data_IF_335243805540
#
_entry.id   IF_335243805540
#
_cell.length_a   1.000
_cell.length_b   1.000
_cell.length_c   1.000
_cell.angle_alpha   90.00
_cell.angle_beta   90.00
_cell.angle_gamma   90.00
#
_symmetry.space_group_name_H-M   'P 1'
#
loop_
_entity.id
_entity.type
_entity.pdbx_description
1 polymer ?
#
# COMPACT_ATOMS: atom_id res chain seq x y z
N UNK A 1 0.27 27.20 2.88
CA UNK A 1 1.69 27.00 3.67
C UNK A 1 2.88 27.38 3.07
N UNK A 2 3.72 28.58 3.40
CA UNK A 2 4.87 28.48 2.37
C UNK A 2 6.32 27.00 2.67
N UNK A 3 6.73 26.79 1.59
CA UNK A 3 7.58 26.11 1.97
C UNK A 3 8.89 26.15 3.04
N UNK A 4 8.86 27.50 3.81
CA UNK A 4 9.73 27.93 4.48
C UNK A 4 9.23 27.88 6.37
N UNK A 5 8.00 27.50 6.12
CA UNK A 5 7.34 26.71 7.34
C UNK A 5 7.81 25.55 7.93
N UNK A 6 8.24 24.54 6.90
CA UNK A 6 8.09 22.87 7.00
C UNK A 6 9.23 22.72 7.89
N UNK A 7 9.13 21.78 8.70
CA UNK A 7 10.37 21.01 9.41
C UNK A 7 11.63 21.14 8.62
N UNK A 8 12.76 21.13 9.02
CA UNK A 8 13.88 20.55 8.30
C UNK A 8 14.25 18.97 8.68
N UNK A 9 13.50 18.25 7.96
CA UNK A 9 13.20 16.58 8.00
C UNK A 9 14.40 15.94 7.64
N UNK A 10 15.68 16.82 7.20
CA UNK A 10 16.33 15.37 6.63
C UNK A 10 17.26 15.74 7.67
N UNK A 11 17.58 16.91 8.75
CA UNK A 11 18.16 16.72 9.72
C UNK A 11 17.79 15.95 10.66
N UNK A 12 16.59 15.30 11.16
CA UNK A 12 15.71 14.44 11.90
C UNK A 12 15.73 13.46 11.97
N UNK A 13 15.48 12.95 10.87
CA UNK A 13 15.41 11.62 10.39
C UNK A 13 16.56 10.42 11.04
N UNK A 14 16.38 9.07 10.76
CA UNK A 14 17.08 8.16 11.69
C UNK A 14 18.68 8.09 11.03
N UNK A 15 19.67 8.08 11.42
CA UNK A 15 20.90 7.76 10.94
C UNK A 15 21.07 6.23 9.32
N UNK A 16 20.09 5.50 10.12
CA UNK A 16 19.51 4.84 8.64
C UNK A 16 19.34 5.13 7.12
N UNK A 17 18.04 5.76 7.82
CA UNK A 17 17.07 6.33 6.57
C UNK A 17 18.24 7.49 6.22
N UNK A 18 19.00 8.23 7.01
CA UNK A 18 20.03 9.18 6.13
C UNK A 18 21.27 8.18 5.76
N UNK A 19 21.33 6.90 5.57
CA UNK A 19 21.76 6.23 4.68
C UNK A 19 21.59 6.31 3.01
N UNK A 20 20.07 5.72 3.62
CA UNK A 20 19.05 5.28 2.29
C UNK A 20 19.88 6.64 1.42
N UNK A 21 19.05 7.79 2.15
CA UNK A 21 18.54 9.36 1.90
C UNK A 21 20.11 9.92 0.54
N UNK A 22 21.46 8.89 0.88
CA UNK A 22 22.84 9.35 0.54
C UNK A 22 23.11 8.46 -0.47
N UNK A 23 22.32 7.11 -0.26
CA UNK A 23 22.66 6.67 -1.94
C UNK A 23 22.81 7.22 -3.53
N UNK A 24 23.53 7.24 -3.84
CA UNK A 24 23.36 7.74 -4.83
C UNK A 24 23.33 6.48 -5.98
N UNK A 25 22.51 6.70 -7.28
CA UNK A 25 22.46 5.45 -7.97
C UNK A 25 23.11 6.24 -9.34
N UNK A 26 24.29 6.10 -9.60
CA UNK A 26 24.64 6.70 -10.91
C UNK A 26 24.37 6.53 -12.47
N UNK A 27 23.36 5.15 -13.00
CA UNK A 27 22.89 4.62 -13.81
C UNK A 27 21.65 5.84 -14.02
N UNK A 28 21.02 6.30 -12.94
CA UNK A 28 19.89 6.52 -12.84
C UNK A 28 19.81 8.18 -13.73
N UNK A 29 18.80 8.33 -15.00
CA UNK A 29 18.97 9.93 -15.08
C UNK A 29 18.03 10.52 -14.12
N UNK A 30 18.07 12.40 -13.96
CA UNK A 30 17.83 12.85 -13.04
C UNK A 30 16.05 12.83 -13.28
N UNK A 31 15.17 13.10 -12.12
CA UNK A 31 14.22 12.61 -11.73
C UNK A 31 12.99 13.80 -12.94
N UNK A 32 12.32 13.25 -14.08
CA UNK A 32 11.69 13.61 -15.37
C UNK A 32 10.58 14.41 -14.93
N UNK A 33 10.14 15.74 -14.20
CA UNK A 33 9.28 15.64 -13.29
C UNK A 33 8.24 17.23 -14.68
N UNK A 34 9.07 17.20 -15.68
CA UNK A 34 8.22 17.62 -16.98
C UNK A 34 7.96 16.60 -17.92
N UNK A 35 8.65 15.53 -17.55
CA UNK A 35 8.17 14.06 -18.95
C UNK A 35 6.86 13.97 -18.47
N UNK A 36 6.63 12.98 -19.75
CA UNK A 36 5.66 11.78 -19.72
C UNK A 36 5.39 11.07 -18.64
N UNK A 37 3.47 10.87 -18.22
CA UNK A 37 3.50 9.41 -17.21
C UNK A 37 4.21 8.76 -17.68
N UNK A 38 4.62 8.01 -18.67
CA UNK A 38 5.43 7.24 -18.87
C UNK A 38 6.93 6.86 -18.40
N UNK A 39 7.25 8.12 -19.07
CA UNK A 39 8.78 8.82 -18.09
C UNK A 39 8.90 8.43 -16.73
N UNK A 40 8.29 8.88 -16.30
CA UNK A 40 8.27 8.91 -14.76
C UNK A 40 7.72 7.55 -14.37
N UNK A 41 6.83 6.79 -14.79
CA UNK A 41 6.90 4.89 -14.23
C UNK A 41 8.00 4.33 -14.64
N UNK A 42 9.00 4.81 -16.22
CA UNK A 42 10.34 4.11 -16.29
C UNK A 42 10.96 4.78 -15.19
N UNK A 43 11.08 5.63 -14.97
CA UNK A 43 11.94 6.22 -14.02
C UNK A 43 11.84 5.33 -12.43
N UNK A 44 10.40 5.54 -11.84
CA UNK A 44 9.83 4.69 -10.63
C UNK A 44 10.50 3.33 -10.39
N UNK A 45 10.19 2.60 -12.14
CA UNK A 45 10.75 1.30 -12.03
C UNK A 45 12.17 1.07 -12.27
N UNK A 46 12.90 2.00 -13.06
CA UNK A 46 13.74 1.56 -12.39
C UNK A 46 14.84 2.07 -11.56
N UNK A 47 14.58 2.94 -10.52
CA UNK A 47 14.66 3.36 -9.11
C UNK A 47 14.40 2.56 -8.16
N UNK A 48 13.40 1.86 -8.20
CA UNK A 48 13.03 0.82 -7.15
C UNK A 48 13.56 -0.69 -7.60
N UNK A 49 14.35 -0.78 -8.37
CA UNK A 49 14.99 -1.88 -9.06
C UNK A 49 16.38 -2.18 -8.10
N UNK A 50 17.11 -1.00 -7.96
CA UNK A 50 17.90 -1.35 -6.50
C UNK A 50 17.51 -1.65 -5.25
N UNK A 51 16.04 -1.06 -4.93
CA UNK A 51 15.69 -1.55 -4.00
C UNK A 51 15.24 -3.10 -3.55
N UNK A 52 14.99 -3.53 -4.74
CA UNK A 52 14.17 -4.82 -4.74
C UNK A 52 15.08 -6.47 -5.17
N UNK A 53 16.47 -5.46 -5.10
CA UNK A 53 17.38 -6.92 -5.50
C UNK A 53 17.53 -7.77 -3.83
N UNK A 54 17.97 -8.87 -4.30
CA UNK A 54 17.90 -10.14 -2.91
C UNK A 54 16.97 -10.59 -2.42
N UNK A 55 15.96 -10.14 -3.04
CA UNK A 55 13.99 -10.50 -2.66
C UNK A 55 14.38 -12.22 -2.27
N UNK A 56 13.50 -12.48 -1.51
CA UNK A 56 13.54 -14.27 -1.12
C UNK A 56 13.35 -15.24 -2.16
N UNK A 57 14.09 -15.77 -2.93
CA UNK A 57 13.62 -17.37 -3.26
C UNK A 57 12.13 -18.32 -3.23
N UNK A 58 11.30 -18.25 -3.96
CA UNK A 58 10.43 -18.95 -3.72
C UNK A 58 9.26 -19.34 -4.65
N UNK A 59 8.54 -20.11 -4.50
CA UNK A 59 7.74 -20.47 -5.80
C UNK A 59 6.42 -19.16 -5.96
N UNK A 60 6.84 -19.28 -7.57
CA UNK A 60 6.28 -17.79 -8.20
C UNK A 60 5.07 -18.04 -9.41
N UNK A 61 3.67 -18.04 -9.10
CA UNK A 61 3.39 -17.89 -10.41
C UNK A 61 2.62 -16.52 -11.41
N UNK A 62 2.68 -16.17 -12.26
CA UNK A 62 1.79 -15.33 -12.94
C UNK A 62 0.38 -15.61 -13.62
N UNK A 63 -0.69 -15.18 -13.17
CA UNK A 63 -1.80 -15.25 -13.48
C UNK A 63 -2.43 -14.26 -13.93
N UNK A 64 -3.21 -14.41 -15.40
CA UNK A 64 -4.27 -13.22 -15.96
C UNK A 64 -5.68 -13.54 -15.64
N UNK A 65 -6.51 -12.53 -14.91
CA UNK A 65 -7.47 -12.47 -13.92
C UNK A 65 -8.66 -12.04 -14.62
N UNK A 66 -9.87 -12.29 -14.53
CA UNK A 66 -10.51 -11.68 -15.55
C UNK A 66 -11.56 -10.92 -14.17
N UNK A 67 -11.90 -9.43 -15.41
CA UNK A 67 -12.87 -8.57 -14.95
C UNK A 67 -13.57 -8.16 -15.90
N UNK A 68 -14.36 -7.17 -15.08
CA UNK A 68 -15.42 -6.08 -15.99
C UNK A 68 -14.42 -5.75 -17.44
N UNK A 69 -13.27 -5.00 -16.16
CA UNK A 69 -12.19 -4.18 -17.53
C UNK A 69 -11.50 -4.86 -18.20
N UNK A 70 -11.73 -6.05 -18.11
CA UNK A 70 -10.49 -6.34 -19.22
C UNK A 70 -9.50 -8.10 -17.95
N UNK A 71 -8.46 -8.00 -18.61
CA UNK A 71 -7.98 -8.94 -18.02
C UNK A 71 -6.25 -7.95 -16.70
N UNK A 72 -6.96 -8.54 -15.75
CA UNK A 72 -5.26 -7.72 -14.51
C UNK A 72 -4.47 -9.09 -14.38
N UNK A 73 -2.95 -8.22 -14.48
CA UNK A 73 -1.96 -9.62 -13.93
C UNK A 73 -2.26 -9.36 -12.96
N UNK A 74 -1.83 -10.70 -11.72
CA UNK A 74 -1.08 -11.25 -11.09
C UNK A 74 -0.06 -11.85 -10.82
N UNK A 75 0.46 -11.46 -9.77
CA UNK A 75 1.47 -12.77 -9.48
C UNK A 75 1.61 -13.17 -7.85
N UNK A 76 1.31 -14.68 -8.02
CA UNK A 76 1.58 -15.13 -6.69
C UNK A 76 2.74 -15.79 -6.19
N UNK A 77 3.26 -15.62 -4.74
CA UNK A 77 4.26 -15.94 -4.16
C UNK A 77 3.71 -17.03 -3.44
N UNK A 78 4.15 -18.22 -3.11
CA UNK A 78 3.65 -19.55 -2.53
C UNK A 78 5.06 -19.73 -1.72
N UNK A 79 5.15 -19.39 -0.45
CA UNK A 79 6.52 -19.41 0.60
C UNK A 79 6.40 -21.70 1.45
N UNK A 80 4.93 -21.96 1.04
CA UNK A 80 4.75 -23.22 1.17
C UNK A 80 3.58 -23.70 0.85
N UNK A 81 3.02 -25.53 0.39
CA UNK A 81 2.18 -25.26 0.08
C UNK A 81 0.96 -25.84 0.61
N UNK A 82 1.00 -25.49 1.97
CA UNK A 82 -0.06 -25.61 3.27
C UNK A 82 -0.28 -24.18 3.64
N UNK A 83 -0.74 -23.18 2.81
CA UNK A 83 -1.08 -22.16 2.95
C UNK A 83 -2.05 -21.88 4.44
N UNK A 84 -1.86 -20.77 5.00
CA UNK A 84 -3.25 -20.92 6.04
C UNK A 84 -4.12 -19.98 5.72
N UNK A 85 -3.65 -19.00 4.80
CA UNK A 85 -4.80 -17.76 4.37
C UNK A 85 -4.02 -17.50 3.05
N UNK A 86 -4.60 -16.10 2.19
CA UNK A 86 -3.97 -15.42 1.07
C UNK A 86 -4.24 -14.11 1.33
N UNK A 87 -2.65 -13.08 1.21
CA UNK A 87 -2.90 -11.92 1.22
C UNK A 87 -2.71 -11.48 0.09
N UNK A 88 -3.59 -10.57 -0.40
CA UNK A 88 -3.46 -9.86 -1.40
C UNK A 88 -2.39 -8.62 -1.04
N UNK A 89 -1.40 -8.14 -2.26
CA UNK A 89 -0.66 -7.61 -1.67
C UNK A 89 -1.22 -6.10 -2.91
N UNK A 90 -1.22 -5.05 -2.37
CA UNK A 90 -1.54 -3.84 -3.16
C UNK A 90 -0.38 -2.54 -3.61
N UNK A 91 0.10 -2.10 -4.25
CA UNK A 91 1.18 -1.70 -4.60
C UNK A 91 1.13 0.07 -4.05
N UNK A 92 2.54 0.93 -3.75
CA UNK A 92 2.25 2.54 -3.50
C UNK A 92 2.14 2.76 -4.91
N UNK A 93 2.58 3.90 -4.96
CA UNK A 93 3.18 5.10 -6.21
C UNK A 93 2.15 6.04 -6.62
N UNK A 94 1.17 6.94 -5.96
CA UNK A 94 0.30 8.00 -5.87
C UNK A 94 -0.61 7.40 -6.93
N UNK A 95 -1.09 6.18 -6.78
CA UNK A 95 -2.04 5.67 -7.81
C UNK A 95 -1.21 5.48 -9.64
N UNK A 96 -0.85 6.78 -9.73
CA UNK A 96 -0.57 6.53 -11.37
C UNK A 96 1.33 5.83 -11.63
N UNK A 97 1.84 5.70 -10.63
CA UNK A 97 3.19 4.61 -10.37
C UNK A 97 3.22 3.55 -10.12
N UNK A 98 4.15 2.52 -9.75
CA UNK A 98 4.05 1.09 -9.29
C UNK A 98 3.97 0.62 -10.14
N UNK A 99 4.24 -0.96 -10.00
CA UNK A 99 4.01 -2.33 -10.32
C UNK A 99 4.34 -3.54 -9.79
N UNK A 100 3.95 -4.76 -10.37
CA UNK A 100 4.56 -5.94 -9.35
C UNK A 100 5.71 -5.95 -9.01
N UNK A 101 6.74 -5.51 -10.01
CA UNK A 101 8.33 -5.72 -9.97
C UNK A 101 8.96 -4.69 -8.92
N UNK A 102 8.34 -3.59 -9.03
CA UNK A 102 8.51 -2.16 -7.71
C UNK A 102 8.16 -2.69 -6.70
N UNK A 103 7.34 -3.65 -6.11
CA UNK A 103 7.18 -3.87 -4.77
C UNK A 103 7.36 -5.79 -4.54
N UNK A 104 8.38 -6.24 -5.70
CA UNK A 104 8.64 -7.67 -5.55
C UNK A 104 9.41 -8.00 -4.38
N UNK A 105 10.27 -7.32 -3.95
CA UNK A 105 11.04 -7.70 -2.66
C UNK A 105 9.92 -7.89 -1.08
N UNK A 106 9.21 -6.79 -1.56
CA UNK A 106 8.02 -6.28 0.01
C UNK A 106 7.49 -7.77 -0.07
N UNK A 107 6.81 -7.94 -1.03
CA UNK A 107 5.90 -9.21 -1.31
C UNK A 107 6.00 -10.53 -1.00
N UNK A 108 7.78 -10.85 -1.56
CA UNK A 108 8.57 -11.76 -1.19
C UNK A 108 8.61 -11.74 0.61
N UNK A 109 9.12 -10.88 1.10
CA UNK A 109 9.45 -10.33 2.34
C UNK A 109 8.14 -11.08 3.36
N UNK A 110 6.72 -10.31 2.86
CA UNK A 110 5.75 -10.79 3.48
C UNK A 110 4.96 -11.99 3.45
N UNK A 111 5.37 -12.67 2.23
CA UNK A 111 5.50 -14.13 2.21
C UNK A 111 6.03 -15.19 2.74
N UNK A 112 7.31 -14.87 2.77
CA UNK A 112 7.95 -15.25 4.29
C UNK A 112 8.03 -14.88 5.59
N UNK A 113 7.66 -14.18 6.13
CA UNK A 113 7.56 -13.64 7.36
C UNK A 113 5.74 -14.26 7.50
N UNK A 114 4.71 -14.24 6.73
CA UNK A 114 3.49 -14.59 7.09
C UNK A 114 3.69 -16.51 6.53
N UNK A 115 4.71 -16.64 6.27
CA UNK A 115 4.02 -18.60 5.57
C UNK A 115 2.74 -18.40 4.86
N UNK A 116 2.11 -17.27 4.02
CA UNK A 116 0.58 -17.33 3.34
C UNK A 116 1.03 -17.18 2.43
N UNK A 117 0.55 -17.29 1.11
CA UNK A 117 0.66 -17.20 -0.04
C UNK A 117 0.11 -15.57 -0.18
N UNK A 118 1.33 -14.68 -1.05
CA UNK A 118 0.98 -13.33 -1.05
C UNK A 118 0.80 -13.46 -2.44
N UNK A 119 -0.34 -12.76 -3.03
CA UNK A 119 -0.73 -12.64 -4.57
C UNK A 119 -0.92 -10.38 -4.34
N UNK A 120 0.30 -10.33 -5.50
CA UNK A 120 -0.25 -9.07 -6.22
C UNK A 120 -0.88 -8.80 -6.73
N UNK A 121 -1.36 -7.60 -7.18
CA UNK A 121 -2.44 -7.64 -7.88
C UNK A 121 -1.94 -6.49 -8.91
N UNK A 122 -1.43 -6.46 -9.83
CA UNK A 122 -1.07 -5.58 -10.76
C UNK A 122 -2.41 -4.24 -11.72
N UNK A 123 -3.29 -3.49 -10.44
CA UNK A 123 -3.79 -2.93 -11.02
C UNK A 123 -4.10 -1.82 -12.05
N UNK A 124 -5.01 -1.57 -12.61
CA UNK A 124 -4.84 -0.83 -13.48
C UNK A 124 -4.71 0.78 -13.24
N UNK A 125 -3.38 1.47 -13.88
CA UNK A 125 -2.86 3.04 -13.02
C UNK A 125 -3.36 3.92 -13.48
N UNK A 126 -3.87 5.05 -13.01
CA UNK A 126 -4.39 5.99 -12.99
C UNK A 126 -3.22 6.64 -14.11
N UNK A 127 -3.57 7.76 -15.03
CA UNK A 127 -5.07 8.64 -15.30
C UNK A 127 -5.94 7.84 -16.53
N UNK A 128 -5.19 6.47 -16.73
CA UNK A 128 -6.01 5.88 -17.90
C UNK A 128 -7.39 4.71 -16.87
N UNK A 129 -7.10 3.97 -15.84
CA UNK A 129 -8.23 3.60 -14.69
C UNK A 129 -8.65 5.12 -14.33
N UNK A 130 -9.66 4.94 -13.22
CA UNK A 130 -9.77 6.30 -12.79
C UNK A 130 -10.38 5.54 -11.87
N UNK A 131 -11.18 6.23 -10.25
CA UNK A 131 -11.50 6.09 -9.05
C UNK A 131 -13.33 5.41 -9.57
N UNK A 132 -13.92 4.29 -9.47
CA UNK A 132 -13.10 3.12 -8.78
C UNK A 132 -12.73 1.99 -9.09
N UNK A 133 -12.35 2.04 -10.63
CA UNK A 133 -11.84 0.90 -11.14
C UNK A 133 -10.98 -0.24 -10.61
N UNK A 134 -9.77 0.16 -9.84
CA UNK A 134 -8.57 -0.31 -9.38
C UNK A 134 -9.47 -1.44 -8.22
N UNK A 135 -9.98 -0.93 -7.41
CA UNK A 135 -10.68 -1.50 -6.72
C UNK A 135 -11.76 -2.40 -6.90
N UNK A 136 -12.06 -2.08 -7.51
CA UNK A 136 -13.24 -3.26 -8.60
C UNK A 136 -12.50 -4.40 -9.26
N UNK A 137 -11.27 -4.09 -10.18
CA UNK A 137 -10.26 -4.88 -10.09
C UNK A 137 -9.67 -5.72 -9.21
N UNK A 138 -9.26 -5.24 -8.12
CA UNK A 138 -9.24 -5.96 -6.70
C UNK A 138 -10.13 -6.66 -6.27
N UNK A 139 -11.68 -6.38 -6.30
CA UNK A 139 -12.61 -7.34 -5.73
C UNK A 139 -12.83 -8.43 -6.21
N UNK A 140 -13.10 -8.60 -8.24
CA UNK A 140 -13.03 -9.32 -8.73
C UNK A 140 -12.20 -10.41 -8.60
N UNK A 141 -10.52 -9.85 -8.86
CA UNK A 141 -9.61 -10.72 -8.90
C UNK A 141 -10.00 -11.61 -6.85
N UNK A 142 -9.88 -11.05 -6.13
CA UNK A 142 -10.32 -11.52 -5.14
C UNK A 142 -11.10 -12.71 -4.88
N UNK A 143 -12.73 -12.20 -5.59
CA UNK A 143 -13.34 -13.48 -5.73
C UNK A 143 -13.67 -14.37 -6.82
N UNK A 144 -12.57 -14.33 -8.05
CA UNK A 144 -12.29 -14.67 -8.92
C UNK A 144 -11.05 -16.15 -8.32
N UNK A 145 -10.11 -15.66 -7.24
CA UNK A 145 -9.59 -16.77 -6.56
C UNK A 145 -10.29 -17.78 -5.66
N UNK A 146 -10.95 -16.77 -4.75
CA UNK A 146 -12.02 -17.62 -3.84
C UNK A 146 -12.32 -18.38 -4.90
N UNK A 147 -13.57 -18.41 -5.63
CA UNK A 147 -13.89 -19.32 -6.36
C UNK A 147 -13.53 -20.48 -7.54
N UNK A 148 -12.47 -20.29 -7.44
CA UNK A 148 -11.08 -21.16 -7.99
C UNK A 148 -9.97 -21.35 -7.39
N UNK A 149 -10.46 -21.28 -5.96
CA UNK A 149 -9.52 -21.59 -4.87
C UNK A 149 -8.72 -22.71 -5.10
N UNK A 150 -9.45 -24.08 -5.31
CA UNK A 150 -8.96 -25.38 -5.74
C UNK A 150 -7.72 -25.73 -7.14
N UNK A 151 -8.06 -25.19 -7.95
CA UNK A 151 -7.23 -24.83 -9.51
C UNK A 151 -5.87 -24.17 -9.06
N UNK A 152 -6.07 -23.39 -8.12
CA UNK A 152 -4.92 -22.21 -7.97
C UNK A 152 -4.20 -23.20 -6.88
N UNK A 153 -4.48 -23.79 -5.84
CA UNK A 153 -3.77 -24.72 -5.07
C UNK A 153 -3.85 -23.64 -3.55
N UNK A 154 -4.87 -22.80 -3.27
CA UNK A 154 -4.50 -21.81 -1.96
C UNK A 154 -5.31 -22.02 -1.56
N UNK A 155 -5.55 -21.42 -0.31
CA UNK A 155 -6.63 -20.97 0.90
C UNK A 155 -6.85 -19.97 0.82
N UNK A 156 -8.47 -19.87 0.69
CA UNK A 156 -9.07 -18.21 0.72
C UNK A 156 -10.15 -18.71 1.31
N UNK A 157 -10.18 -19.37 2.64
CA UNK A 157 -11.34 -19.27 3.24
C UNK A 157 -11.02 -18.38 4.79
N UNK A 158 -9.69 -17.54 4.29
CA UNK A 158 -9.05 -16.90 5.22
C UNK A 158 -8.44 -15.73 4.34
N UNK A 159 -8.92 -14.54 4.10
CA UNK A 159 -7.91 -14.11 3.35
C UNK A 159 -7.07 -12.41 4.16
N UNK A 160 -6.37 -11.71 3.49
CA UNK A 160 -6.48 -10.46 4.05
C UNK A 160 -5.75 -9.36 2.61
N UNK A 161 -5.91 -7.92 2.81
CA UNK A 161 -5.49 -6.91 2.31
C UNK A 161 -4.41 -6.08 2.41
N UNK A 162 -3.05 -6.13 2.09
CA UNK A 162 -1.55 -5.32 2.52
C UNK A 162 -1.97 -4.36 1.28
N UNK A 163 -1.18 -3.27 1.68
CA UNK A 163 -0.64 -2.17 0.67
C UNK A 163 0.34 -1.25 1.38
N UNK A 164 0.88 -0.55 0.92
CA UNK A 164 1.60 0.65 1.25
C UNK A 164 0.93 1.97 0.36
N UNK A 165 1.29 3.14 1.31
CA UNK A 165 1.10 4.36 0.41
C UNK A 165 -0.83 4.22 -0.75
N UNK A 166 -0.45 4.76 -1.41
CA UNK A 166 -2.45 4.65 -1.92
C UNK A 166 -2.50 3.28 -2.46
N UNK A 167 -1.44 2.19 -1.87
CA UNK A 167 -2.30 0.71 -1.99
C UNK A 167 -2.45 0.40 -0.33
N UNK A 168 -2.37 1.50 0.41
CA UNK A 168 -3.24 1.28 1.77
C UNK A 168 -4.32 1.71 1.83
N UNK A 169 -4.36 2.74 1.28
CA UNK A 169 -6.12 3.57 0.19
C UNK A 169 -6.57 2.05 -0.32
N UNK A 170 -5.81 1.29 -0.99
CA UNK A 170 -7.08 0.73 -1.81
C UNK A 170 -7.09 -0.84 -1.06
N UNK A 171 -6.28 -0.77 -0.11
CA UNK A 171 -6.25 -2.28 1.21
C UNK A 171 -7.76 -2.17 1.46
N UNK A 172 -7.45 -0.74 2.41
CA UNK A 172 -8.83 -0.43 2.81
C UNK A 172 -10.05 -0.43 2.58
N UNK A 173 -9.98 0.42 1.42
CA UNK A 173 -11.14 0.08 0.71
C UNK A 173 -11.84 -0.92 -0.33
N UNK A 174 -10.91 -1.78 -0.66
CA UNK A 174 -11.23 -3.24 -0.99
C UNK A 174 -12.12 -4.10 0.24
N UNK A 175 -11.38 -3.76 1.34
CA UNK A 175 -11.74 -4.60 2.21
C UNK A 175 -13.42 -4.31 3.01
N UNK A 176 -13.39 -2.82 2.92
CA UNK A 176 -14.86 -2.45 3.45
C UNK A 176 -15.92 -2.18 2.17
N UNK A 177 -15.70 -2.34 0.97
CA UNK A 177 -15.96 -2.66 -0.18
C UNK A 177 -16.76 -4.36 -0.10
N UNK A 178 -15.83 -5.27 0.15
CA UNK A 178 -16.78 -7.03 0.70
C UNK A 178 -17.70 -6.46 1.70
N UNK A 179 -17.33 -5.82 2.64
CA UNK A 179 -17.93 -6.01 3.65
C UNK A 179 -19.55 -5.53 3.36
N UNK A 180 -19.89 -4.02 2.58
CA UNK A 180 -20.46 -3.09 2.49
C UNK A 180 -21.67 -3.67 1.14
N UNK A 181 -20.68 -4.59 0.12
CA UNK A 181 -21.85 -5.50 -0.23
C UNK A 181 -21.92 -7.12 0.08
N UNK A 182 -21.76 -7.00 1.14
CA UNK A 182 -21.71 -8.43 2.18
C UNK A 182 -21.55 -9.63 0.91
N UNK A 183 -20.30 -9.44 0.56
CA UNK A 183 -19.62 -10.41 -0.61
C UNK A 183 -18.79 -11.41 0.28
N UNK A 184 -19.33 -12.91 0.17
CA UNK A 184 -18.34 -13.74 1.00
C UNK A 184 -17.49 -14.01 -0.02
N UNK A 185 -15.72 -13.76 -0.16
CA UNK A 185 -14.94 -14.46 -0.72
C UNK A 185 -13.50 -14.39 0.26
N UNK A 186 -14.20 -15.22 0.88
CA UNK A 186 -13.26 -15.22 2.30
C UNK A 186 -13.04 -14.51 3.56
N UNK A 187 -13.19 -15.18 4.86
CA UNK A 187 -13.29 -14.35 5.69
C UNK A 187 -11.88 -12.94 6.08
N UNK A 188 -12.30 -11.85 5.89
CA UNK A 188 -11.04 -10.56 5.81
C UNK A 188 -10.58 -10.94 7.16
N UNK A 189 -9.25 -11.63 7.17
CA UNK A 189 -8.52 -11.99 8.44
C UNK A 189 -7.90 -10.42 9.36
N UNK A 190 -6.86 -9.94 8.23
CA UNK A 190 -6.81 -9.23 8.53
C UNK A 190 -6.51 -7.87 7.36
N UNK A 191 -6.09 -6.70 7.92
CA UNK A 191 -5.46 -5.33 6.49
C UNK A 191 -4.83 -4.46 6.87
N UNK A 192 -3.30 -4.94 6.48
CA UNK A 192 -1.96 -4.34 6.48
C UNK A 192 -1.70 -3.16 5.83
N UNK A 193 -1.59 -1.75 6.77
CA UNK A 193 -1.51 -0.61 6.48
C UNK A 193 -0.67 0.06 6.75
N UNK A 194 0.86 0.36 5.60
CA UNK A 194 1.81 0.81 5.39
C UNK A 194 2.08 2.61 5.14
N UNK A 195 1.66 3.13 6.28
CA UNK A 195 2.05 4.96 5.60
C UNK A 195 0.23 5.51 4.42
N UNK A 196 -0.35 4.81 4.88
CA UNK A 196 -1.25 5.12 4.00
C UNK A 196 -1.66 6.59 4.06
N UNK A 197 -2.72 6.92 3.12
CA UNK A 197 -3.66 8.15 3.30
C UNK A 197 -5.12 7.49 3.40
N UNK A 198 -6.47 7.73 3.73
CA UNK A 198 -7.03 7.55 3.97
C UNK A 198 -8.66 8.75 3.06
N UNK A 199 -8.29 9.60 2.83
CA UNK A 199 -9.13 10.84 2.64
C UNK A 199 -8.98 12.05 3.35
N UNK A 200 -8.16 12.56 4.07
CA UNK A 200 -7.42 13.96 4.31
C UNK A 200 -7.43 14.47 3.77
N UNK A 201 -8.29 15.89 3.68
CA UNK A 201 -7.54 16.90 2.63
C UNK A 201 -6.26 17.98 2.88
N UNK A 202 -6.59 18.21 4.27
CA UNK A 202 -5.07 18.62 5.33
C UNK A 202 -5.01 17.87 6.42
N UNK A 203 -3.87 18.00 7.57
CA UNK A 203 -3.60 18.20 8.68
C UNK A 203 -2.65 19.09 9.08
N UNK A 204 -2.32 18.43 10.28
CA UNK A 204 -0.80 19.02 11.50
C UNK A 204 0.08 18.64 10.12
N UNK A 205 0.86 16.98 10.03
CA UNK A 205 1.45 16.89 9.46
C UNK A 205 1.46 16.89 8.03
N UNK A 206 0.52 17.02 7.46
CA UNK A 206 0.30 17.71 5.81
C UNK A 206 1.26 18.96 5.64
N UNK A 207 0.89 20.09 6.78
CA UNK A 207 1.31 21.30 6.44
C UNK A 207 2.60 21.26 7.16
N UNK A 208 2.76 20.48 7.87
CA UNK A 208 4.29 20.96 8.51
C UNK A 208 5.34 19.70 7.69
N UNK A 209 5.14 18.82 7.37
CA UNK A 209 5.85 18.06 6.01
C UNK A 209 5.45 17.73 4.82
N UNK A 210 6.27 17.11 4.40
CA UNK A 210 6.41 16.61 2.50
C UNK A 210 6.90 17.53 1.70
N UNK A 211 7.83 17.10 1.02
CA UNK A 211 8.64 18.02 0.24
C UNK A 211 9.64 17.19 -0.79
N UNK A 212 10.30 17.74 -1.48
CA UNK A 212 11.11 17.38 -2.90
C UNK A 212 11.91 16.04 -2.14
N UNK A 213 12.17 15.69 -0.87
CA UNK A 213 12.71 14.74 -0.62
C UNK A 213 12.08 13.51 -0.27
N UNK A 214 10.31 13.43 -0.24
CA UNK A 214 9.26 12.45 -0.55
C UNK A 214 8.52 12.94 -1.52
N UNK A 215 8.45 13.99 -2.30
CA UNK A 215 7.57 14.17 -3.35
C UNK A 215 6.01 13.88 -3.06
N UNK A 216 6.04 14.53 -1.98
CA UNK A 216 4.44 14.49 -1.42
C UNK A 216 4.48 15.82 -0.33
N UNK A 217 4.58 17.11 -1.65
CA UNK A 217 4.09 18.34 -0.99
C UNK A 217 2.51 18.05 -1.59
N UNK A 218 1.91 19.19 -1.08
CA UNK A 218 -0.13 19.31 -0.65
C UNK A 218 0.19 19.26 -2.69
N UNK A 219 0.98 20.30 -3.30
CA UNK A 219 0.74 20.08 -5.13
C UNK A 219 0.91 18.61 -5.41
N UNK A 220 1.88 17.85 -4.94
CA UNK A 220 2.18 16.18 -5.92
C UNK A 220 0.73 15.75 -4.89
N UNK A 221 0.37 15.36 -4.07
CA UNK A 221 -0.90 14.89 -3.16
C UNK A 221 -2.27 15.46 -4.44
N UNK A 222 -2.73 16.52 -4.65
CA UNK A 222 -3.34 17.50 -5.59
C UNK A 222 -3.67 16.51 -6.61
N UNK A 223 -2.34 16.51 -6.96
CA UNK A 223 -1.84 15.93 -8.81
C UNK A 223 -2.27 14.42 -9.07
N UNK A 224 -1.92 13.65 -7.54
CA UNK A 224 -2.25 12.37 -7.63
C UNK A 224 -3.86 12.03 -7.43
N UNK A 225 -4.39 13.19 -6.75
CA UNK A 225 -5.87 13.14 -6.51
C UNK A 225 -6.80 13.46 -7.87
N UNK A 226 -6.26 14.59 -8.43
CA UNK A 226 -7.06 14.56 -9.89
C UNK A 226 -6.61 13.72 -11.51
N UNK A 227 -5.80 12.92 -10.81
CA UNK A 227 -5.03 12.10 -11.91
C UNK A 227 -6.15 10.51 -11.44
N UNK A 228 -6.43 10.40 -10.20
CA UNK A 228 -7.10 9.15 -10.01
C UNK A 228 -8.65 9.20 -9.73
N UNK A 229 -9.02 10.49 -9.53
CA UNK A 229 -10.69 10.50 -9.40
C UNK A 229 -11.44 11.06 -10.71
N UNK A 230 -12.77 10.30 -10.68
CA UNK A 230 -13.21 10.70 -11.92
C UNK A 230 -13.80 11.91 -12.18
N UNK A 231 -14.48 12.41 -11.21
CA UNK A 231 -15.43 13.53 -10.78
C UNK A 231 -15.42 14.57 -9.42
N UNK A 232 -15.14 15.49 -9.27
CA UNK A 232 -15.01 16.31 -7.76
C UNK A 232 -15.91 15.21 -6.76
N UNK A 233 -17.00 14.87 -7.03
CA UNK A 233 -17.98 14.44 -5.74
C UNK A 233 -17.36 13.33 -5.31
N UNK A 234 -16.13 12.41 -6.60
CA UNK A 234 -15.62 11.14 -5.52
C UNK A 234 -14.81 11.04 -4.52
N UNK A 235 -14.35 12.56 -4.13
CA UNK A 235 -13.92 13.45 -3.40
C UNK A 235 -14.33 12.84 -1.77
N UNK A 236 -15.66 12.60 -1.98
CA UNK A 236 -16.48 12.26 -0.50
C UNK A 236 -16.94 11.22 -0.52
N UNK A 237 -16.83 9.93 -1.82
CA UNK A 237 -16.81 8.64 -1.52
C UNK A 237 -16.73 7.95 -0.35
N UNK A 238 -17.29 6.97 0.12
CA UNK A 238 -16.83 5.93 1.30
C UNK A 238 -15.69 4.75 1.12
N UNK A 239 -15.27 5.22 -0.42
CA UNK A 239 -14.06 4.14 -1.01
C UNK A 239 -13.02 5.01 -1.12
N UNK A 240 -13.23 6.60 -1.45
CA UNK A 240 -12.11 7.33 -1.08
C UNK A 240 -11.31 8.12 -0.24
N UNK A 241 -12.08 8.73 0.48
CA UNK A 241 -12.89 9.13 1.86
C UNK A 241 -13.36 8.49 2.80
N UNK A 242 -12.45 7.36 3.32
CA UNK A 242 -12.82 6.17 3.91
C UNK A 242 -13.34 6.68 5.42
N UNK A 243 -13.36 7.61 5.68
CA UNK A 243 -13.45 8.33 7.27
C UNK A 243 -15.66 9.26 6.93
N UNK A 244 -15.47 8.78 5.88
CA UNK A 244 -17.36 8.93 5.35
C UNK A 244 -17.93 7.83 5.58
N UNK A 245 -16.97 6.69 5.37
CA UNK A 245 -17.63 5.40 5.34
C UNK A 245 -17.97 4.78 7.11
N UNK A 246 -19.12 3.93 6.97
CA UNK A 246 -19.14 3.68 8.59
C UNK A 246 -17.90 2.54 9.16
N UNK A 247 -16.79 2.96 10.29
CA UNK A 247 -15.71 2.96 10.54
C UNK A 247 -15.81 2.41 12.05
N UNK A 248 -17.08 2.31 12.39
CA UNK A 248 -17.91 2.16 13.88
C UNK A 248 -18.45 0.28 13.70
N UNK A 249 -18.23 -0.10 13.07
CA UNK A 249 -18.58 -1.93 13.13
C UNK A 249 -18.07 -2.45 11.98
N UNK A 250 -18.17 -4.19 12.15
CA UNK A 250 -17.47 -5.11 11.62
C UNK A 250 -16.39 -4.87 10.34
N UNK A 251 -15.28 -3.37 11.03
CA UNK A 251 -14.04 -3.59 10.01
C UNK A 251 -13.32 -4.16 10.47
N UNK A 252 -12.41 -4.96 9.47
CA UNK A 252 -11.73 -6.46 9.73
C UNK A 252 -10.27 -5.89 10.35
N UNK A 253 -9.63 -7.02 11.05
CA UNK A 253 -8.63 -6.05 12.16
C UNK A 253 -7.25 -5.50 11.12
N UNK A 254 -7.06 -4.13 11.81
CA UNK A 254 -6.00 -3.74 10.65
C UNK A 254 -4.77 -3.32 11.66
N UNK A 255 -4.21 -3.38 10.86
CA UNK A 255 -2.16 -3.17 11.13
C UNK A 255 -2.21 -1.57 10.44
N UNK A 256 -2.10 -0.58 11.11
CA UNK A 256 -1.58 0.38 10.76
C UNK A 256 -0.24 0.91 11.41
N UNK A 257 0.29 1.01 10.59
CA UNK A 257 1.94 1.42 10.49
C UNK A 257 2.08 2.92 10.01
N UNK A 258 2.48 4.01 10.74
CA UNK A 258 2.96 5.57 10.47
C UNK A 258 4.73 5.64 10.37
N UNK A 259 4.83 6.41 9.58
CA UNK A 259 6.34 6.78 9.63
C UNK A 259 6.11 8.34 10.18
N UNK A 260 7.57 8.52 10.95
CA UNK A 260 7.70 9.59 11.54
C UNK A 260 7.37 11.03 10.94
N UNK A 261 8.35 11.33 10.03
CA UNK A 261 8.38 12.09 9.10
C UNK A 261 7.83 12.07 7.72
N UNK A 262 6.66 11.72 7.57
CA UNK A 262 5.64 11.71 6.64
C UNK A 262 4.37 12.45 6.97
N UNK A 263 4.01 13.44 5.56
CA UNK A 263 3.20 14.04 5.74
C UNK A 263 1.45 13.55 5.63
N UNK A 264 1.75 12.26 5.16
CA UNK A 264 -0.19 11.34 5.49
C UNK A 264 0.02 10.23 7.45
N UNK A 265 0.98 10.80 8.47
CA UNK A 265 1.26 10.34 9.27
C UNK A 265 -0.11 10.51 9.94
N UNK A 266 -0.65 12.00 10.18
CA UNK A 266 -2.35 11.90 10.44
C UNK A 266 -3.31 11.33 10.37
N UNK A 267 -3.40 10.76 8.62
CA UNK A 267 -4.31 9.65 8.10
C UNK A 267 -4.30 9.03 8.96
N UNK A 268 -3.06 8.04 9.34
CA UNK A 268 -3.02 6.82 9.56
C UNK A 268 -3.45 6.52 11.32
N UNK A 269 -3.53 8.38 11.86
CA UNK A 269 -3.46 8.54 13.31
C UNK A 269 -5.21 8.48 13.30
N UNK A 270 -5.75 9.18 12.60
CA UNK A 270 -7.12 9.48 12.53
C UNK A 270 -7.86 8.15 12.41
N UNK A 271 -7.56 7.41 11.46
CA UNK A 271 -7.99 6.04 10.99
C UNK A 271 -8.00 4.89 12.66
N UNK A 272 -6.31 4.86 13.02
CA UNK A 272 -6.67 4.28 14.27
C UNK A 272 -7.39 5.07 15.40
N UNK A 273 -7.32 6.23 15.94
CA UNK A 273 -8.18 6.94 16.74
C UNK A 273 -9.76 6.56 16.53
N UNK A 274 -10.08 6.82 15.14
CA UNK A 274 -11.45 6.59 14.74
C UNK A 274 -12.26 4.96 15.39
N UNK A 275 -11.24 3.62 14.91
CA UNK A 275 -11.42 2.39 15.26
C UNK A 275 -11.00 2.21 16.83
N UNK A 276 -10.50 2.78 17.19
CA UNK A 276 -10.14 1.86 18.58
C UNK A 276 -11.53 2.91 19.26
N UNK A 277 -11.54 4.32 19.17
CA UNK A 277 -12.76 4.65 20.10
C UNK A 277 -14.41 3.89 19.51
N UNK A 278 -14.63 3.00 18.44
CA UNK A 278 -15.44 2.04 18.53
C UNK A 278 -15.11 0.70 18.51
N UNK A 279 -14.15 0.76 19.31
CA UNK A 279 -13.66 -0.93 19.78
C UNK A 279 -13.55 -1.90 18.38
N UNK A 280 -12.99 -1.39 17.76
CA UNK A 280 -13.13 -2.08 16.21
C UNK A 280 -11.44 -3.03 16.62
N UNK A 281 -11.39 -3.84 16.20
CA UNK A 281 -9.81 -4.27 16.42
C UNK A 281 -9.03 -3.60 15.66
N UNK A 282 -7.78 -2.95 15.76
CA UNK A 282 -6.83 -2.36 15.51
C UNK A 282 -5.49 -2.26 16.50
N UNK A 283 -4.09 -2.21 15.60
CA UNK A 283 -2.84 -2.00 16.48
C UNK A 283 -2.20 -0.74 15.61
N UNK A 284 -1.52 0.06 16.04
CA UNK A 284 -1.09 0.81 15.84
C UNK A 284 0.50 1.26 15.87
N UNK A 285 1.51 1.49 15.02
CA UNK A 285 2.75 1.46 15.53
C UNK A 285 3.40 2.62 14.80
N UNK A 286 3.77 3.57 15.21
CA UNK A 286 5.24 5.06 14.71
C UNK A 286 6.27 4.07 14.56
N UNK A 287 7.16 4.62 13.48
CA UNK A 287 8.49 3.64 12.99
C UNK A 287 9.25 5.07 13.31
N UNK A 288 10.22 4.96 14.10
CA UNK A 288 10.71 6.63 14.61
C UNK A 288 12.14 6.66 13.16
N UNK A 289 12.01 8.35 13.13
CA UNK A 289 13.19 8.35 12.34
C UNK A 289 12.85 7.97 10.58
N UNK A 290 12.17 7.91 10.39
CA UNK A 290 11.29 7.01 8.83
C UNK A 290 10.67 8.45 8.16
N UNK A 291 11.48 8.44 6.92
CA UNK A 291 10.26 9.16 5.96
C UNK A 291 9.11 8.46 5.38
N UNK A 292 8.23 8.64 4.59
CA UNK A 292 7.49 8.02 3.65
C UNK A 292 8.08 7.23 2.71
N UNK A 293 7.48 5.92 2.01
CA UNK A 293 7.96 4.83 1.21
C UNK A 293 9.31 4.31 1.87
N UNK A 294 9.47 3.99 3.32
CA UNK A 294 10.28 3.10 4.10
C UNK A 294 10.55 1.89 3.80
N UNK A 295 9.61 1.29 3.55
CA UNK A 295 9.20 -0.27 3.41
C UNK A 295 9.94 -0.94 2.47
N UNK A 296 10.51 0.11 1.38
CA UNK A 296 11.30 -0.26 -0.09
C UNK A 296 12.88 -0.54 1.18
N UNK A 297 13.49 -0.12 1.56
CA UNK A 297 14.92 0.21 2.11
C UNK A 297 14.89 -1.04 3.26
N UNK A 298 14.35 -2.21 3.22
CA UNK A 298 14.84 -3.32 3.72
C UNK A 298 16.28 -4.30 3.60
N UNK A 299 16.56 -3.76 2.67
CA UNK A 299 18.13 -4.25 2.43
C UNK A 299 19.08 -3.73 3.45
N UNK A 300 19.06 -2.57 3.98
CA UNK A 300 19.35 -1.00 4.28
C UNK A 300 19.04 -0.65 5.71
N UNK A 301 18.16 -0.61 6.16
CA UNK A 301 17.44 -0.38 7.36
C UNK A 301 16.39 -1.34 8.02
N UNK A 302 16.91 -1.70 9.28
CA UNK A 302 16.44 -2.50 10.09
C UNK A 302 15.14 -2.44 10.28
N UNK A 303 14.66 -0.75 10.62
CA UNK A 303 13.15 -0.31 10.37
C UNK A 303 12.32 -1.01 9.59
N UNK A 304 12.83 -0.92 8.56
CA UNK A 304 11.81 -1.37 7.39
C UNK A 304 11.29 -3.03 7.38
N UNK A 305 12.32 -3.45 7.64
CA UNK A 305 12.33 -4.86 7.75
C UNK A 305 11.19 -5.02 9.22
N UNK A 306 11.42 -4.78 10.07
CA UNK A 306 11.11 -4.67 11.10
C UNK A 306 9.31 -4.55 10.80
N UNK A 307 9.20 -3.72 10.06
CA UNK A 307 7.67 -2.73 9.75
C UNK A 307 7.03 -4.29 8.86
N UNK A 308 7.64 -4.98 7.94
CA UNK A 308 7.32 -5.87 7.44
C UNK A 308 6.72 -6.96 8.06
N UNK A 309 7.68 -7.81 9.58
CA UNK A 309 7.50 -8.48 10.36
C UNK A 309 6.50 -8.23 11.07
N UNK A 310 6.39 -7.09 11.92
CA UNK A 310 5.35 -6.43 12.67
C UNK A 310 3.89 -6.96 12.00
N UNK A 311 3.88 -6.47 10.74
CA UNK A 311 2.77 -6.70 9.83
C UNK A 311 2.42 -8.23 9.51
N UNK A 312 3.59 -8.63 9.27
CA UNK A 312 3.29 -10.10 9.09
C UNK A 312 2.83 -10.86 9.89
N UNK A 313 2.93 -10.87 11.35
CA UNK A 313 3.28 -10.89 12.60
C UNK A 313 1.47 -11.12 12.99
N UNK A 314 1.03 -9.58 12.91
CA UNK A 314 -0.02 -9.50 12.91
C UNK A 314 -1.26 -10.17 12.54
N UNK A 315 -0.78 -10.10 10.91
CA UNK A 315 -2.19 -11.14 10.42
C UNK A 315 -1.99 -12.77 10.67
N UNK A 316 -0.78 -13.22 11.00
CA UNK A 316 -0.62 -14.74 11.22
C UNK A 316 -1.65 -14.73 12.82
N UNK A 317 -1.54 -13.86 13.81
CA UNK A 317 -2.19 -13.68 14.83
C UNK A 317 -3.75 -13.51 14.54
N UNK A 318 -4.56 -13.55 13.85
CA UNK A 318 -5.87 -13.50 13.55
C UNK A 318 -6.13 -14.74 12.90
N UNK A 319 -5.22 -15.58 11.85
CA UNK A 319 -5.44 -17.13 11.34
C UNK A 319 -6.16 -18.18 12.59
#
# INVERSE_FOLDING_TARGET
>A
MKPENKLPVLDLISAEMKTVVNTLQPDLPPWPATGTIAEQRQYYTLERRFWNAGAPEMATKAYMVPTKYGQVETRLFCPQPDSPATLFYLHGGGFILGNLDTHDRIMRLLASYSQCTVIGIDYTLSPEARFPQAIEEIVAACCYFHQQAEDYQINMSRIGFAGDSAGAMLALASALWLRDKQIDCGKVAGVLLWYGLYGLRDSVTRRLLGGVWDGLTQQDLQMYEEAYLSNDADRESPYYCLFNNDLTREVPPCFIAGAEFDPLLDDSRLLYQTLAAHQQSCEFKLYPGTLHAFLHYSRMMKTADEALRDGAQFFTAQL
#
